data_IF_023362242781
#
_entry.id   IF_023362242781
#
_cell.length_a   1.000
_cell.length_b   1.000
_cell.length_c   1.000
_cell.angle_alpha   90.00
_cell.angle_beta   90.00
_cell.angle_gamma   90.00
#
_symmetry.space_group_name_H-M   'P 1'
#
loop_
_entity.id
_entity.type
_entity.pdbx_description
1 polymer ?
#
# COMPACT_ATOMS: atom_id res chain seq x y z
N UNK A 1 -54.22 -55.88 -32.99
CA UNK A 1 -54.48 -54.80 -32.25
C UNK A 1 -52.97 -54.25 -32.60
N UNK A 2 -53.51 -52.69 -33.09
CA UNK A 2 -52.64 -51.62 -32.64
C UNK A 2 -50.79 -51.59 -32.80
N UNK A 3 -50.47 -50.86 -34.53
CA UNK A 3 -49.86 -49.66 -34.73
C UNK A 3 -48.31 -48.85 -34.35
N UNK A 4 -47.62 -48.61 -34.24
CA UNK A 4 -46.92 -47.32 -34.06
C UNK A 4 -45.41 -47.37 -33.69
N UNK A 5 -44.36 -47.10 -34.74
CA UNK A 5 -42.88 -46.38 -34.00
C UNK A 5 -43.51 -45.54 -33.53
N UNK A 6 -41.90 -45.09 -32.61
CA UNK A 6 -41.78 -43.87 -33.10
C UNK A 6 -40.29 -43.80 -32.93
N UNK A 7 -39.86 -42.89 -34.00
CA UNK A 7 -38.50 -42.10 -33.98
C UNK A 7 -38.08 -41.50 -32.61
N UNK A 8 -36.41 -42.15 -32.86
CA UNK A 8 -35.74 -41.24 -31.51
C UNK A 8 -35.37 -40.20 -31.85
N UNK A 9 -35.72 -38.92 -31.12
CA UNK A 9 -35.23 -37.94 -31.12
C UNK A 9 -33.77 -37.66 -30.51
N UNK A 10 -32.82 -37.25 -30.97
CA UNK A 10 -31.49 -37.09 -30.50
C UNK A 10 -31.22 -35.31 -30.06
N UNK A 11 -32.04 -35.13 -28.86
CA UNK A 11 -31.99 -33.77 -28.43
C UNK A 11 -30.13 -33.30 -27.99
N UNK A 12 -29.83 -32.53 -29.01
CA UNK A 12 -28.51 -31.73 -28.77
C UNK A 12 -28.61 -30.51 -27.68
N UNK A 13 -28.70 -30.66 -26.47
CA UNK A 13 -28.69 -29.98 -25.91
C UNK A 13 -27.40 -29.26 -25.69
N UNK A 14 -27.78 -27.68 -25.65
CA UNK A 14 -26.42 -26.85 -26.04
C UNK A 14 -26.03 -26.53 -24.43
N UNK A 15 -25.22 -26.88 -23.74
CA UNK A 15 -24.82 -26.43 -22.57
C UNK A 15 -24.22 -24.60 -22.71
N UNK A 16 -25.32 -23.59 -22.70
CA UNK A 16 -24.85 -22.39 -22.72
C UNK A 16 -24.13 -22.02 -21.61
N UNK A 17 -22.97 -22.28 -21.05
CA UNK A 17 -22.37 -21.63 -20.01
C UNK A 17 -22.50 -20.33 -19.73
N UNK A 18 -22.88 -20.00 -18.31
CA UNK A 18 -23.02 -18.82 -17.99
C UNK A 18 -21.87 -17.78 -18.40
N UNK A 19 -22.09 -16.65 -19.58
CA UNK A 19 -21.37 -15.65 -19.32
C UNK A 19 -21.09 -14.54 -18.43
N UNK A 20 -21.39 -15.10 -16.68
CA UNK A 20 -21.31 -14.51 -15.35
C UNK A 20 -20.07 -14.68 -15.03
N UNK A 21 -18.95 -15.74 -15.46
CA UNK A 21 -17.33 -15.86 -15.21
C UNK A 21 -16.53 -15.14 -15.77
N UNK A 22 -16.68 -14.67 -16.68
CA UNK A 22 -15.60 -13.80 -17.57
C UNK A 22 -15.28 -12.13 -17.41
N UNK A 23 -16.88 -11.49 -16.75
CA UNK A 23 -16.52 -10.08 -16.59
C UNK A 23 -15.47 -9.42 -15.26
N UNK A 24 -15.22 -10.66 -14.21
CA UNK A 24 -14.43 -9.84 -13.42
C UNK A 24 -13.28 -10.11 -13.24
N UNK A 25 -12.44 -11.27 -14.09
CA UNK A 25 -11.00 -11.84 -14.47
C UNK A 25 -10.27 -10.67 -14.31
N UNK A 26 -10.23 -9.81 -15.34
CA UNK A 26 -9.49 -8.30 -15.52
C UNK A 26 -9.41 -7.73 -13.98
N UNK A 27 -10.63 -7.78 -12.95
CA UNK A 27 -10.20 -6.97 -11.62
C UNK A 27 -9.60 -8.05 -11.03
N UNK A 28 -9.56 -9.01 -10.67
CA UNK A 28 -8.65 -9.93 -10.25
C UNK A 28 -6.83 -9.72 -10.19
N UNK A 29 -6.70 -9.77 -11.57
CA UNK A 29 -5.41 -9.59 -12.74
C UNK A 29 -4.78 -8.06 -12.73
N UNK A 30 -5.79 -7.09 -12.09
CA UNK A 30 -5.33 -6.07 -12.13
C UNK A 30 -4.62 -5.51 -10.27
N UNK A 31 -5.34 -6.19 -9.71
CA UNK A 31 -5.16 -6.10 -8.33
C UNK A 31 -3.93 -7.25 -7.90
N UNK A 32 -3.93 -8.37 -8.60
CA UNK A 32 -2.31 -9.14 -8.20
C UNK A 32 -0.99 -8.57 -9.11
N UNK A 33 -0.05 -8.10 -8.01
CA UNK A 33 1.17 -7.48 -7.83
C UNK A 33 1.94 -8.21 -9.23
N UNK A 34 1.86 -9.86 -9.31
CA UNK A 34 2.23 -10.54 -10.07
C UNK A 34 2.41 -10.81 -10.90
N UNK A 35 1.39 -9.97 -11.86
CA UNK A 35 0.49 -10.36 -12.82
C UNK A 35 1.06 -9.27 -14.01
N UNK A 36 1.54 -9.41 -15.06
CA UNK A 36 2.10 -8.72 -16.04
C UNK A 36 0.91 -7.78 -16.41
N UNK A 37 1.52 -6.35 -16.80
CA UNK A 37 0.64 -5.05 -17.33
C UNK A 37 -0.25 -5.48 -18.47
N UNK A 38 0.75 -6.24 -19.08
CA UNK A 38 -0.04 -6.36 -20.70
C UNK A 38 -1.02 -7.79 -20.98
N UNK A 39 -0.96 -8.42 -19.40
CA UNK A 39 -1.51 -9.45 -19.10
C UNK A 39 -2.98 -9.20 -18.91
N UNK A 40 -3.12 -8.31 -18.09
CA UNK A 40 -4.26 -6.92 -17.63
C UNK A 40 -4.75 -6.96 -18.96
N UNK A 41 -3.94 -5.96 -19.58
CA UNK A 41 -4.85 -5.22 -20.90
C UNK A 41 -5.05 -6.05 -21.40
N UNK A 42 -5.02 -7.17 -21.86
CA UNK A 42 -5.48 -8.68 -22.80
C UNK A 42 -6.84 -8.58 -22.57
N UNK A 43 -6.70 -9.21 -20.91
CA UNK A 43 -8.21 -9.89 -20.31
C UNK A 43 -9.04 -8.49 -20.44
N UNK A 44 -8.68 -7.25 -20.31
CA UNK A 44 -10.00 -5.79 -20.41
C UNK A 44 -10.29 -5.91 -21.23
N UNK A 45 -9.11 -6.18 -22.73
CA UNK A 45 -9.88 -5.84 -24.04
C UNK A 45 -10.48 -6.94 -24.57
N UNK A 46 -10.34 -8.54 -24.21
CA UNK A 46 -10.88 -9.36 -24.59
C UNK A 46 -12.51 -9.44 -24.01
N UNK A 47 -12.46 -8.92 -22.34
CA UNK A 47 -13.94 -9.09 -22.08
C UNK A 47 -14.39 -7.73 -22.61
N UNK A 48 -13.88 -6.29 -22.63
CA UNK A 48 -14.44 -5.08 -23.38
C UNK A 48 -14.87 -5.55 -24.93
N UNK A 49 -13.67 -5.73 -25.66
CA UNK A 49 -14.43 -5.67 -27.17
C UNK A 49 -14.51 -4.69 -27.32
N UNK A 50 -16.21 -5.09 -28.44
CA UNK A 50 -16.33 -3.70 -28.93
C UNK A 50 -17.30 -3.23 -28.16
N UNK A 51 -17.94 -3.24 -26.99
CA UNK A 51 -18.93 -2.80 -25.83
C UNK A 51 -18.27 -1.22 -25.74
N UNK A 52 -19.66 -0.77 -26.03
CA UNK A 52 -19.74 1.09 -26.04
C UNK A 52 -19.51 1.17 -24.53
N UNK A 53 -18.86 2.67 -24.38
CA UNK A 53 -18.60 3.18 -22.97
C UNK A 53 -19.90 3.23 -22.21
N UNK A 54 -19.93 2.72 -21.30
CA UNK A 54 -21.07 2.82 -20.08
C UNK A 54 -20.42 3.26 -18.94
N UNK A 55 -21.05 4.00 -18.24
CA UNK A 55 -20.78 5.00 -17.15
C UNK A 55 -20.94 3.67 -15.60
N UNK A 56 -19.64 3.39 -15.16
CA UNK A 56 -20.02 2.38 -13.75
C UNK A 56 -19.89 1.15 -14.32
N UNK A 57 -19.39 0.78 -15.46
CA UNK A 57 -19.22 -0.26 -16.40
C UNK A 57 -17.73 -1.06 -15.94
N UNK A 58 -16.16 -0.63 -15.41
CA UNK A 58 -15.20 -0.30 -15.01
C UNK A 58 -14.21 0.09 -16.24
N UNK A 59 -14.95 0.68 -17.14
CA UNK A 59 -14.04 1.48 -18.47
C UNK A 59 -12.95 2.39 -17.93
N UNK A 60 -13.68 3.22 -16.85
CA UNK A 60 -12.60 4.56 -16.48
C UNK A 60 -12.04 4.42 -15.51
N UNK A 61 -11.95 2.84 -14.40
CA UNK A 61 -11.25 2.48 -13.51
C UNK A 61 -10.15 1.16 -13.67
N UNK A 62 -10.42 0.93 -14.66
CA UNK A 62 -9.28 0.41 -15.55
C UNK A 62 -8.13 1.50 -16.47
N UNK A 63 -9.30 2.24 -17.43
CA UNK A 63 -7.91 3.27 -17.78
C UNK A 63 -7.35 4.13 -16.94
N UNK A 64 -7.65 4.32 -16.03
CA UNK A 64 -6.75 5.23 -14.74
C UNK A 64 -5.87 4.19 -14.39
N UNK A 65 -6.08 2.99 -13.65
CA UNK A 65 -5.18 2.03 -13.85
C UNK A 65 -4.24 1.60 -14.64
N UNK A 66 -4.63 2.04 -15.68
CA UNK A 66 -3.30 1.66 -17.14
C UNK A 66 -2.88 2.75 -17.20
N UNK A 67 -3.13 4.07 -17.40
CA UNK A 67 -2.23 5.34 -17.06
C UNK A 67 -1.75 5.27 -16.25
N UNK A 68 -1.53 5.30 -15.22
CA UNK A 68 -0.94 5.08 -13.78
C UNK A 68 0.41 3.81 -14.22
N UNK A 69 -0.05 2.72 -14.38
CA UNK A 69 1.10 1.60 -14.46
C UNK A 69 1.78 1.48 -15.83
N UNK A 70 1.28 1.34 -16.93
CA UNK A 70 2.17 1.74 -18.21
C UNK A 70 3.54 2.42 -17.90
N UNK A 71 3.52 3.99 -17.09
CA UNK A 71 4.99 4.80 -17.19
C UNK A 71 5.67 3.96 -15.78
N UNK A 72 5.26 2.96 -14.84
CA UNK A 72 6.21 2.23 -13.72
C UNK A 72 5.98 0.50 -14.29
N UNK A 73 6.17 0.25 -15.02
CA UNK A 73 6.55 -1.07 -15.43
C UNK A 73 7.59 -1.04 -16.45
N UNK A 74 8.18 -2.21 -16.49
CA UNK A 74 9.40 -2.43 -17.55
C UNK A 74 8.55 -2.52 -18.75
N UNK A 75 9.84 -2.44 -19.78
CA UNK A 75 9.37 -2.42 -21.34
C UNK A 75 8.58 -4.12 -21.39
N UNK A 76 9.05 -5.22 -20.58
CA UNK A 76 8.31 -6.30 -20.96
C UNK A 76 7.30 -6.84 -20.09
N UNK A 77 6.78 -5.55 -19.75
CA UNK A 77 5.24 -5.43 -18.97
C UNK A 77 5.34 -5.76 -18.18
N UNK A 78 6.37 -6.57 -16.98
CA UNK A 78 7.04 -6.76 -15.50
C UNK A 78 6.43 -5.70 -14.71
N UNK A 79 6.01 -6.19 -13.83
CA UNK A 79 5.70 -4.66 -12.80
C UNK A 79 6.82 -4.82 -11.76
N UNK A 80 6.69 -3.62 -11.42
CA UNK A 80 7.51 -3.31 -9.95
C UNK A 80 7.33 -4.44 -8.72
N UNK A 81 8.59 -5.09 -9.07
CA UNK A 81 8.39 -5.51 -7.10
C UNK A 81 8.95 -4.83 -6.27
N UNK A 82 7.36 -4.30 -5.20
CA UNK A 82 7.27 -3.86 -4.64
C UNK A 82 8.28 -3.60 -3.42
N UNK A 83 8.78 -5.05 -3.32
CA UNK A 83 9.71 -5.50 -2.20
C UNK A 83 11.66 -5.12 -2.86
N UNK A 84 11.19 -5.05 -4.27
CA UNK A 84 12.85 -4.15 -5.12
C UNK A 84 12.87 -3.23 -4.06
N UNK A 85 11.82 -2.53 -3.96
CA UNK A 85 11.78 -0.85 -3.16
C UNK A 85 13.04 -0.97 -1.48
N UNK A 86 12.47 -1.92 -1.28
CA UNK A 86 12.42 -2.25 0.20
C UNK A 86 14.11 -2.66 0.76
N UNK A 87 14.41 -3.36 -1.05
CA UNK A 87 15.99 -3.99 -0.75
C UNK A 87 16.40 -3.34 -1.38
N UNK A 88 16.52 -2.16 -2.42
CA UNK A 88 17.26 -0.97 -3.00
C UNK A 88 17.68 -0.08 -2.03
N UNK A 89 16.60 0.06 -1.26
CA UNK A 89 17.17 1.51 0.00
C UNK A 89 17.93 0.82 0.87
N UNK A 90 17.43 -0.56 1.45
CA UNK A 90 18.69 -1.38 2.11
C UNK A 90 20.47 -1.23 1.72
N UNK A 91 19.93 -1.44 0.47
CA UNK A 91 21.74 -1.51 -0.33
C UNK A 91 22.00 0.14 -0.19
N UNK A 92 20.94 1.25 -0.38
CA UNK A 92 21.68 2.76 -0.03
C UNK A 92 21.72 2.59 0.95
N UNK A 93 21.16 2.26 2.02
CA UNK A 93 21.59 2.46 3.41
C UNK A 93 23.05 1.62 3.72
N UNK A 94 23.62 0.44 3.63
CA UNK A 94 24.96 -0.09 2.81
C UNK A 94 25.81 0.75 2.41
N UNK A 95 25.31 1.41 1.52
CA UNK A 95 26.45 2.52 0.69
C UNK A 95 26.53 4.04 1.68
N UNK A 96 25.65 4.57 1.83
CA UNK A 96 25.69 5.13 3.18
C UNK A 96 26.61 5.23 4.31
N UNK A 97 26.52 4.04 5.05
CA UNK A 97 27.62 3.60 6.00
C UNK A 97 28.88 3.51 5.77
N UNK A 98 29.14 3.31 4.33
CA UNK A 98 29.93 3.06 3.94
C UNK A 98 30.73 4.60 3.42
N UNK A 99 30.08 5.74 3.39
CA UNK A 99 30.39 7.29 3.58
C UNK A 99 30.36 7.55 4.93
N UNK A 100 31.93 8.31 5.41
CA UNK A 100 31.83 8.34 6.78
C UNK A 100 30.79 9.32 7.21
N UNK A 101 30.30 9.48 8.05
CA UNK A 101 28.95 10.30 8.56
C UNK A 101 29.31 11.20 8.29
N UNK A 102 28.57 12.69 7.70
CA UNK A 102 28.78 14.06 7.45
C UNK A 102 27.69 14.54 8.46
N UNK A 103 28.23 15.62 8.89
CA UNK A 103 27.69 16.29 10.20
C UNK A 103 27.03 17.33 9.72
N UNK A 104 25.67 17.31 9.76
CA UNK A 104 25.07 18.79 8.74
C UNK A 104 24.62 19.42 9.79
N UNK A 105 24.73 20.95 10.36
CA UNK A 105 23.92 21.58 11.29
C UNK A 105 22.35 21.62 10.60
N UNK A 106 21.41 21.33 10.80
CA UNK A 106 20.08 21.42 10.36
C UNK A 106 19.62 22.54 11.18
N UNK A 107 18.99 23.46 10.89
CA UNK A 107 18.01 24.37 12.24
C UNK A 107 16.25 24.30 11.22
N UNK A 108 15.93 24.22 12.06
CA UNK A 108 14.66 24.17 11.75
C UNK A 108 14.14 25.72 11.31
N UNK A 109 13.69 25.70 10.22
CA UNK A 109 13.25 27.12 9.41
C UNK A 109 11.91 28.22 9.82
N UNK A 110 11.35 26.77 10.44
CA UNK A 110 9.89 27.11 10.59
C UNK A 110 8.96 26.57 9.19
N UNK A 111 7.53 26.62 9.74
CA UNK A 111 6.82 27.25 10.58
C UNK A 111 6.88 27.09 11.69
N UNK A 112 7.31 28.00 12.64
CA UNK A 112 6.81 27.97 14.29
C UNK A 112 5.46 28.54 14.28
N UNK A 113 5.20 29.05 14.19
CA UNK A 113 3.79 29.97 14.11
C UNK A 113 2.88 30.07 12.71
N UNK A 114 1.31 29.61 13.57
CA UNK A 114 0.43 29.87 12.57
C UNK A 114 -0.21 31.25 11.99
N UNK A 115 -0.16 31.15 10.85
CA UNK A 115 -1.24 32.11 9.95
C UNK A 115 -2.37 32.39 9.21
N UNK A 116 -3.38 32.19 10.17
CA UNK A 116 -4.48 31.54 9.30
C UNK A 116 -5.35 32.83 8.06
N UNK A 117 -5.72 31.88 7.44
CA UNK A 117 -6.73 32.33 6.43
C UNK A 117 -7.19 30.75 5.43
N UNK A 118 -7.56 30.00 6.41
CA UNK A 118 -8.78 29.17 6.27
C UNK A 118 -9.27 27.94 7.26
N UNK A 119 -9.88 27.06 7.54
CA UNK A 119 -10.35 26.15 8.02
C UNK A 119 -9.41 24.71 8.56
N UNK A 120 -8.83 25.24 9.30
CA UNK A 120 -8.06 23.94 9.74
C UNK A 120 -6.37 24.17 9.02
N UNK A 121 -5.45 25.02 9.68
CA UNK A 121 -4.07 25.21 9.06
C UNK A 121 -3.26 24.55 9.77
N UNK A 122 -3.11 22.82 9.83
CA UNK A 122 -2.21 22.15 11.26
C UNK A 122 -1.11 21.77 10.51
N UNK A 123 -0.02 21.73 11.47
CA UNK A 123 1.57 21.84 10.91
C UNK A 123 1.88 20.73 10.37
N UNK A 124 1.16 19.82 9.39
CA UNK A 124 1.27 18.42 9.17
C UNK A 124 0.28 17.83 10.01
N UNK A 125 -0.08 16.43 9.28
CA UNK A 125 -1.14 15.89 9.89
C UNK A 125 -0.74 14.35 10.82
N UNK A 126 -1.54 13.85 11.61
CA UNK A 126 -0.87 12.94 12.34
C UNK A 126 -2.21 12.04 12.10
N UNK A 127 -1.50 10.64 11.67
CA UNK A 127 -2.78 9.51 11.28
C UNK A 127 -2.75 8.61 12.43
N UNK A 128 -2.21 8.99 13.23
CA UNK A 128 -2.41 7.74 14.69
C UNK A 128 -1.54 8.27 15.76
N UNK A 129 -2.11 8.04 16.82
CA UNK A 129 -1.50 7.96 18.66
C UNK A 129 -1.44 6.59 19.19
N UNK A 130 -0.61 6.55 19.65
CA UNK A 130 -0.45 4.88 20.21
C UNK A 130 0.38 5.36 21.73
N UNK A 131 -0.40 5.02 23.27
CA UNK A 131 0.53 5.60 24.24
C UNK A 131 0.77 3.91 25.02
N UNK A 132 1.98 3.88 25.69
CA UNK A 132 2.95 2.70 25.85
C UNK A 132 1.56 1.79 26.52
N UNK A 133 1.48 0.69 26.58
CA UNK A 133 0.78 -0.34 27.90
C UNK A 133 1.15 0.57 29.21
N UNK A 134 3.13 0.24 29.32
CA UNK A 134 3.56 -0.05 30.48
C UNK A 134 3.87 0.80 30.85
N UNK A 135 4.25 1.84 30.09
CA UNK A 135 5.26 3.25 30.53
C UNK A 135 3.73 4.41 29.65
N UNK A 136 3.20 4.78 30.83
CA UNK A 136 1.67 5.98 29.94
C UNK A 136 2.43 7.22 29.35
N UNK A 137 3.86 7.56 29.62
CA UNK A 137 4.27 8.88 29.36
C UNK A 137 5.18 8.87 28.46
N UNK A 138 5.17 7.56 28.27
CA UNK A 138 5.73 7.56 26.66
C UNK A 138 4.72 6.68 25.64
N UNK A 139 5.10 7.73 24.53
CA UNK A 139 4.07 8.27 23.58
C UNK A 139 4.23 8.05 21.92
N UNK A 140 3.94 7.45 20.85
CA UNK A 140 4.09 7.68 19.98
C UNK A 140 3.15 8.15 18.80
N UNK A 141 3.46 8.91 18.16
CA UNK A 141 3.07 9.31 16.57
C UNK A 141 3.60 8.84 15.42
N UNK A 142 2.35 8.79 14.61
CA UNK A 142 2.52 8.00 13.30
C UNK A 142 1.75 9.59 12.74
N UNK A 143 2.75 9.45 11.57
CA UNK A 143 2.60 11.01 10.50
C UNK A 143 2.26 10.60 8.92
N UNK A 144 1.57 10.86 8.04
CA UNK A 144 1.14 10.28 6.34
C UNK A 144 2.80 10.12 5.52
N UNK A 145 3.44 11.61 5.67
CA UNK A 145 5.10 11.14 5.32
C UNK A 145 6.45 11.66 6.10
N UNK A 146 5.83 11.69 7.50
CA UNK A 146 6.95 12.23 8.57
C UNK A 146 7.81 11.36 9.59
N UNK A 147 7.15 10.22 8.92
CA UNK A 147 7.64 8.85 9.87
C UNK A 147 6.47 8.64 11.30
N UNK A 148 7.67 7.62 12.01
CA UNK A 148 7.32 7.17 13.40
C UNK A 148 8.14 8.08 14.49
N UNK A 149 7.54 8.95 15.36
CA UNK A 149 7.85 9.93 16.33
C UNK A 149 7.27 9.17 17.66
N UNK A 150 8.44 9.14 18.88
CA UNK A 150 8.36 8.64 20.00
C UNK A 150 8.55 10.18 20.89
N UNK A 151 7.83 10.48 22.08
CA UNK A 151 7.84 11.34 23.42
C UNK A 151 8.08 9.87 24.84
N UNK A 152 9.22 10.14 25.27
CA UNK A 152 9.13 9.82 26.64
C UNK A 152 9.13 10.64 27.67
N UNK A 153 8.43 11.54 27.49
CA UNK A 153 8.45 12.54 28.24
C UNK A 153 6.94 13.21 28.32
N UNK A 154 5.93 12.75 28.53
CA UNK A 154 4.40 13.25 28.27
C UNK A 154 4.30 13.91 27.20
N UNK A 155 5.11 13.85 25.92
CA UNK A 155 4.67 14.63 24.71
C UNK A 155 5.59 16.12 24.63
N UNK A 156 6.50 16.25 25.32
CA UNK A 156 7.32 17.58 25.55
C UNK A 156 8.31 17.69 24.79
N UNK A 157 8.70 15.96 24.37
CA UNK A 157 10.37 15.96 23.45
C UNK A 157 9.69 14.96 22.65
N UNK A 158 10.06 14.99 21.15
CA UNK A 158 9.72 13.89 20.48
C UNK A 158 11.33 13.94 19.64
N UNK A 159 11.30 12.26 19.60
CA UNK A 159 12.81 12.14 18.71
C UNK A 159 11.80 10.75 17.71
N UNK A 160 12.24 10.86 16.25
CA UNK A 160 12.25 9.54 15.61
C UNK A 160 12.74 8.63 15.94
N UNK A 161 11.78 7.66 15.60
CA UNK A 161 12.33 6.05 15.40
C UNK A 161 13.28 5.24 14.47
N UNK A 162 12.64 5.73 12.81
CA UNK A 162 13.13 5.86 11.98
C UNK A 162 13.27 7.05 10.97
N UNK A 163 14.37 6.94 10.05
CA UNK A 163 14.05 7.93 9.04
C UNK A 163 15.01 7.77 8.00
N UNK A 164 15.41 6.13 7.68
CA UNK A 164 15.95 6.07 6.70
C UNK A 164 15.12 4.36 5.96
N UNK A 165 14.13 4.38 6.46
CA UNK A 165 13.02 3.24 5.66
C UNK A 165 12.51 3.97 4.65
N UNK A 166 12.36 3.72 3.42
CA UNK A 166 11.67 4.00 2.03
C UNK A 166 10.45 4.31 1.98
N UNK A 167 9.47 3.97 2.77
CA UNK A 167 7.90 5.07 3.51
C UNK A 167 8.00 5.16 4.43
N UNK A 168 7.99 5.98 4.52
CA UNK A 168 7.97 7.38 6.27
C UNK A 168 6.28 7.22 6.66
N UNK A 169 5.37 6.91 5.30
CA UNK A 169 4.17 6.63 5.87
C UNK A 169 3.95 6.02 7.49
N UNK A 170 3.03 6.26 8.06
CA UNK A 170 2.49 5.39 9.47
C UNK A 170 1.25 5.68 9.84
N UNK A 171 0.58 4.52 9.13
CA UNK A 171 -1.37 4.56 9.65
C UNK A 171 -1.72 4.29 10.48
N UNK A 172 -1.06 3.05 11.10
CA UNK A 172 -1.13 2.28 12.66
C UNK A 172 -0.35 1.72 13.37
N UNK A 173 -0.56 2.13 14.80
CA UNK A 173 0.25 1.45 15.63
C UNK A 173 0.12 0.62 16.44
N UNK A 174 0.82 -0.52 16.51
CA UNK A 174 0.62 -1.69 17.80
C UNK A 174 1.19 -2.10 18.66
N UNK A 175 1.38 -1.79 20.10
CA UNK A 175 2.52 -2.24 20.66
C UNK A 175 2.03 -3.77 22.01
N UNK A 176 2.73 -4.59 21.63
CA UNK A 176 2.66 -5.40 22.81
C UNK A 176 2.21 -5.40 24.11
N UNK A 177 1.44 -5.76 24.47
CA UNK A 177 0.99 -5.29 26.34
C UNK A 177 1.71 -5.70 27.04
N UNK A 178 2.67 -6.74 26.41
CA UNK A 178 2.98 -7.35 27.70
C UNK A 178 4.66 -7.65 27.78
N UNK A 179 5.38 -7.04 26.08
CA UNK A 179 6.64 -6.56 25.93
C UNK A 179 6.83 -5.34 24.92
N UNK A 180 7.29 -3.97 25.70
CA UNK A 180 6.65 -3.05 24.78
C UNK A 180 8.15 -2.60 23.90
N UNK A 181 8.95 -3.50 23.82
CA UNK A 181 10.03 -3.04 22.55
C UNK A 181 9.31 -4.27 21.40
N UNK A 182 8.29 -4.97 21.79
CA UNK A 182 7.39 -5.25 20.41
C UNK A 182 6.38 -4.46 19.56
N UNK A 183 6.65 -3.77 18.59
CA UNK A 183 6.02 -2.85 18.01
C UNK A 183 5.91 -3.16 16.34
N UNK A 184 4.61 -2.67 16.20
CA UNK A 184 4.05 -3.02 14.84
C UNK A 184 3.64 -1.79 14.40
N UNK A 185 3.70 -1.43 13.25
CA UNK A 185 3.26 -0.05 12.67
C UNK A 185 3.00 -0.54 11.05
N UNK A 186 2.03 -0.25 10.39
CA UNK A 186 1.15 0.12 9.14
C UNK A 186 1.68 0.58 8.35
N UNK A 187 2.60 0.73 7.52
CA UNK A 187 3.03 1.55 6.77
C UNK A 187 2.50 2.57 5.64
N UNK A 188 2.39 3.31 5.21
CA UNK A 188 2.16 4.05 4.46
C UNK A 188 1.01 4.80 4.78
N UNK A 189 0.42 5.82 3.77
CA UNK A 189 -0.81 6.63 4.36
C UNK A 189 -2.22 6.26 3.98
N UNK A 190 -3.32 5.91 5.22
CA UNK A 190 -4.30 4.89 4.82
C UNK A 190 -5.34 6.13 4.93
N UNK A 191 -5.25 7.32 5.32
CA UNK A 191 -6.02 8.69 4.82
C UNK A 191 -6.40 9.58 3.87
N UNK A 192 -5.12 9.30 2.88
CA UNK A 192 -4.37 9.60 1.96
C UNK A 192 -4.11 8.88 0.56
N UNK A 193 -2.92 9.56 -0.06
CA UNK A 193 -2.07 8.99 -1.12
C UNK A 193 -0.82 9.70 -1.29
N UNK A 194 -0.33 9.82 -0.03
CA UNK A 194 0.60 10.82 0.38
C UNK A 194 2.02 9.85 0.08
N UNK A 195 2.14 8.62 0.70
CA UNK A 195 2.97 7.75 1.13
C UNK A 195 2.73 6.00 0.44
N UNK A 196 2.87 5.56 -0.38
CA UNK A 196 3.24 4.35 -0.83
C UNK A 196 3.35 3.17 0.84
N UNK A 197 2.52 2.20 0.80
CA UNK A 197 2.86 1.37 1.85
C UNK A 197 4.36 -0.16 1.55
N UNK A 198 4.70 -0.63 2.81
CA UNK A 198 5.31 -1.38 2.58
C UNK A 198 4.99 -3.13 3.21
N UNK A 199 4.26 -2.34 3.58
CA UNK A 199 3.22 -3.76 4.45
C UNK A 199 3.25 -3.14 5.87
N UNK A 200 3.04 -4.35 6.91
CA UNK A 200 3.12 -3.96 8.15
C UNK A 200 4.71 -4.07 8.56
N UNK A 201 4.98 -3.49 9.42
CA UNK A 201 6.57 -3.46 10.20
C UNK A 201 6.71 -3.64 11.37
N UNK A 202 7.52 -4.48 11.85
CA UNK A 202 8.01 -4.86 13.13
C UNK A 202 9.19 -4.65 13.56
N UNK A 203 9.75 -4.01 14.91
CA UNK A 203 10.01 -4.11 15.81
C UNK A 203 10.50 -5.06 16.96
N UNK A 204 11.39 -5.63 17.12
CA UNK A 204 11.73 -6.32 18.69
C UNK A 204 12.47 -5.28 19.50
N UNK A 205 12.90 -4.58 19.43
CA UNK A 205 13.77 -3.63 19.58
C UNK A 205 13.35 -1.88 20.20
N UNK A 206 12.55 -2.11 20.63
CA UNK A 206 11.97 -0.72 21.47
C UNK A 206 11.87 0.22 20.28
N UNK A 207 11.75 0.04 18.63
CA UNK A 207 11.79 0.85 17.32
C UNK A 207 13.23 1.00 16.94
N UNK A 208 14.20 0.53 17.22
CA UNK A 208 15.44 0.49 16.92
C UNK A 208 15.87 0.21 15.43
N UNK A 209 15.46 -1.22 15.05
CA UNK A 209 15.25 -1.16 14.03
C UNK A 209 13.67 -2.03 13.77
N UNK A 210 13.86 -2.50 12.01
CA UNK A 210 12.36 -2.86 11.58
C UNK A 210 12.63 -4.05 11.04
N UNK A 211 11.78 -4.73 10.45
CA UNK A 211 11.95 -5.82 9.75
C UNK A 211 10.41 -6.05 9.00
N UNK A 212 9.90 -6.32 7.83
CA UNK A 212 8.83 -7.18 7.27
C UNK A 212 7.99 -7.88 7.79
N UNK A 213 6.83 -8.17 8.15
CA UNK A 213 6.52 -8.90 8.47
C UNK A 213 5.31 -10.53 7.29
N UNK A 214 6.12 -10.18 6.08
CA UNK A 214 5.40 -10.63 4.98
C UNK A 214 3.89 -10.45 4.40
N UNK A 215 3.09 -9.13 5.67
CA UNK A 215 2.06 -8.54 5.30
C UNK A 215 2.01 -7.59 4.07
N UNK A 216 2.88 -7.54 3.09
CA UNK A 216 3.09 -6.41 2.27
C UNK A 216 1.93 -6.48 0.65
N UNK A 217 1.58 -5.15 1.21
CA UNK A 217 0.13 -5.33 -0.13
C UNK A 217 0.40 -3.96 -1.44
#
# INVERSE_FOLDING_TARGET
MWNRNPTALLLAGALTLPAGLAAQQWVDLMMDPDVNVHQVQDAFEEYWGDKTYEKGKGWKQFKRWEWFMEPRTYPSGERFDLAAYARAWKEVGRMERAQGAKSATWTPLGPTTWQTISYNPGNGRVNCVAVDPQVPTTIYVGTPSGGLWRSTDDGSTWSPLFTELPSLGVSGIAIDPNDTDVIYVASGDGDGADTYSLGVLKSTDGGASWQTTGLDW
#
